data_IF_703338221904
#
_entry.id   IF_703338221904
#
_cell.length_a   1.000
_cell.length_b   1.000
_cell.length_c   1.000
_cell.angle_alpha   90.00
_cell.angle_beta   90.00
_cell.angle_gamma   90.00
#
_symmetry.space_group_name_H-M   'P 1'
#
loop_
_entity.id
_entity.type
_entity.pdbx_description
1 polymer ?
#
# COMPACT_ATOMS: atom_id res chain seq x y z
N UNK A 1 -35.33 -92.39 20.35
CA UNK A 1 -35.64 -91.21 20.30
C UNK A 1 -34.91 -90.39 21.73
N UNK A 2 -34.36 -90.99 22.54
CA UNK A 2 -33.82 -90.98 24.02
C UNK A 2 -32.07 -90.05 23.30
N UNK A 3 -31.56 -90.58 22.44
CA UNK A 3 -30.16 -90.66 22.27
C UNK A 3 -29.88 -89.70 20.66
N UNK A 4 -31.12 -89.09 20.38
CA UNK A 4 -30.71 -88.09 19.30
C UNK A 4 -31.43 -86.92 20.07
N UNK A 5 -31.95 -86.71 21.35
CA UNK A 5 -32.44 -85.67 21.75
C UNK A 5 -31.32 -85.05 22.67
N UNK A 6 -30.16 -86.03 23.35
CA UNK A 6 -28.89 -85.85 24.17
C UNK A 6 -27.89 -85.31 23.00
N UNK A 7 -28.01 -86.34 21.80
CA UNK A 7 -27.24 -85.74 20.89
C UNK A 7 -27.17 -83.86 20.11
N UNK A 8 -28.38 -83.90 19.96
CA UNK A 8 -29.12 -82.96 19.74
C UNK A 8 -28.80 -81.30 21.09
N UNK A 9 -28.92 -81.86 22.28
CA UNK A 9 -28.57 -80.94 23.41
C UNK A 9 -26.90 -80.85 23.28
N UNK A 10 -25.83 -81.48 23.05
CA UNK A 10 -24.51 -81.49 23.52
C UNK A 10 -24.32 -80.78 21.91
N UNK A 11 -24.63 -80.63 20.64
CA UNK A 11 -24.34 -79.91 19.64
C UNK A 11 -25.03 -78.51 20.04
N UNK A 12 -25.90 -78.44 20.27
CA UNK A 12 -26.72 -76.91 20.88
C UNK A 12 -25.38 -76.30 22.02
N UNK A 13 -25.11 -77.17 23.08
CA UNK A 13 -24.05 -76.83 23.91
C UNK A 13 -22.71 -76.20 23.08
N UNK A 14 -22.55 -77.00 22.26
CA UNK A 14 -21.07 -76.96 21.73
C UNK A 14 -21.24 -75.57 20.42
N UNK A 15 -22.43 -75.52 20.07
CA UNK A 15 -22.82 -74.33 19.04
C UNK A 15 -22.37 -72.90 20.40
N UNK A 16 -23.49 -72.92 21.45
CA UNK A 16 -23.63 -71.91 22.35
C UNK A 16 -21.75 -71.60 22.52
N UNK A 17 -21.05 -72.70 22.80
CA UNK A 17 -19.98 -72.45 23.23
C UNK A 17 -18.98 -72.23 22.44
N UNK A 18 -18.93 -72.23 21.09
CA UNK A 18 -18.32 -71.75 20.04
C UNK A 18 -18.88 -70.06 19.38
N UNK A 19 -19.68 -70.03 19.80
CA UNK A 19 -20.88 -68.76 20.00
C UNK A 19 -20.00 -67.72 20.61
N UNK A 20 -19.82 -67.85 22.19
CA UNK A 20 -19.64 -67.39 23.33
C UNK A 20 -18.32 -67.27 23.31
N UNK A 21 -17.16 -68.50 22.48
CA UNK A 21 -15.43 -67.74 22.24
C UNK A 21 -15.49 -67.46 20.66
N UNK A 22 -16.48 -67.11 20.16
CA UNK A 22 -16.05 -66.19 18.92
C UNK A 22 -16.78 -64.95 19.13
N UNK A 23 -17.77 -64.68 20.17
CA UNK A 23 -18.01 -63.14 20.58
C UNK A 23 -16.75 -62.72 22.00
N UNK A 24 -15.87 -63.10 21.71
CA UNK A 24 -14.73 -62.56 22.85
C UNK A 24 -14.17 -61.55 22.71
N UNK A 25 -13.49 -60.38 23.32
CA UNK A 25 -12.53 -59.27 22.57
C UNK A 25 -11.41 -60.56 21.99
N UNK A 26 -11.06 -59.75 20.84
CA UNK A 26 -10.08 -59.95 20.19
C UNK A 26 -9.07 -59.71 21.01
N UNK A 27 -7.88 -60.64 21.21
CA UNK A 27 -6.76 -59.90 22.15
C UNK A 27 -5.49 -60.12 21.10
N UNK A 28 -4.60 -59.06 21.44
CA UNK A 28 -3.43 -59.14 20.39
C UNK A 28 -1.96 -59.28 22.12
N UNK A 29 -1.38 -59.80 21.79
CA UNK A 29 -0.36 -59.48 22.48
C UNK A 29 0.97 -58.65 21.77
N UNK A 30 1.77 -57.58 22.79
CA UNK A 30 2.57 -56.46 21.90
C UNK A 30 3.45 -56.11 23.00
N UNK A 31 4.95 -55.82 21.93
CA UNK A 31 5.73 -55.80 23.17
C UNK A 31 6.11 -54.12 23.41
N UNK A 32 6.40 -54.29 24.61
CA UNK A 32 5.88 -52.61 25.32
C UNK A 32 7.31 -51.97 24.90
N UNK A 33 8.18 -52.47 24.63
CA UNK A 33 9.48 -51.80 23.67
C UNK A 33 9.01 -51.10 22.23
N UNK A 34 7.71 -51.14 21.82
CA UNK A 34 7.62 -50.70 20.49
C UNK A 34 5.97 -49.74 20.55
N UNK A 35 6.34 -49.32 21.65
CA UNK A 35 4.53 -48.48 21.93
C UNK A 35 5.32 -47.15 23.00
N UNK A 36 4.79 -45.82 22.05
CA UNK A 36 4.67 -44.78 23.44
C UNK A 36 3.59 -44.82 24.14
N UNK A 37 3.81 -44.75 25.19
CA UNK A 37 2.71 -44.53 26.32
C UNK A 37 2.30 -43.56 27.20
N UNK A 38 1.65 -42.75 26.68
CA UNK A 38 1.63 -41.12 27.33
C UNK A 38 0.50 -40.79 28.70
N UNK A 39 0.84 -40.21 29.59
CA UNK A 39 -0.11 -40.00 30.55
C UNK A 39 -1.28 -38.69 30.46
N UNK A 40 -2.53 -38.55 30.43
CA UNK A 40 -3.25 -37.99 30.11
C UNK A 40 -2.89 -36.59 31.64
N UNK A 41 -2.58 -35.75 30.76
CA UNK A 41 -2.36 -34.33 32.00
C UNK A 41 -3.31 -33.47 31.74
N UNK A 42 -3.90 -32.34 32.54
CA UNK A 42 -4.26 -31.19 32.89
C UNK A 42 -3.54 -30.35 32.86
N UNK A 43 -3.50 -29.35 31.41
CA UNK A 43 -2.32 -28.30 31.36
C UNK A 43 -2.34 -27.43 30.61
N UNK A 44 -2.02 -26.32 30.22
CA UNK A 44 -1.94 -25.02 29.29
C UNK A 44 -2.02 -25.66 28.14
N UNK A 45 -3.31 -25.64 27.38
CA UNK A 45 -3.50 -26.07 26.37
C UNK A 45 -3.53 -24.97 25.58
N UNK A 46 -2.79 -24.88 24.36
CA UNK A 46 -2.63 -23.43 23.21
C UNK A 46 -2.42 -24.28 21.92
N UNK A 47 -3.48 -23.45 21.21
CA UNK A 47 -3.92 -23.27 20.12
C UNK A 47 -3.09 -22.69 19.36
N UNK A 48 -2.28 -23.45 18.32
CA UNK A 48 -1.36 -22.65 17.13
C UNK A 48 -1.14 -23.18 16.08
N UNK A 49 -0.59 -22.86 15.20
CA UNK A 49 -0.22 -23.27 13.72
C UNK A 49 1.35 -22.91 13.21
N UNK A 50 2.13 -23.70 13.41
CA UNK A 50 3.65 -23.68 12.76
C UNK A 50 3.63 -23.76 10.98
N UNK A 51 4.11 -22.23 10.66
CA UNK A 51 4.19 -22.06 9.12
C UNK A 51 5.74 -21.40 9.01
N UNK A 52 6.08 -22.00 8.00
CA UNK A 52 7.34 -20.68 7.01
C UNK A 52 6.96 -19.85 6.81
N UNK A 53 7.48 -18.80 7.33
CA UNK A 53 7.21 -17.40 6.66
C UNK A 53 8.68 -16.83 5.82
N UNK A 54 9.14 -16.10 4.98
CA UNK A 54 9.89 -15.57 4.15
C UNK A 54 9.56 -13.70 4.59
N UNK A 55 11.12 -13.67 5.27
CA UNK A 55 11.75 -12.15 5.64
C UNK A 55 11.53 -11.07 4.28
N UNK A 56 10.84 -10.09 4.06
CA UNK A 56 10.27 -9.44 3.54
C UNK A 56 10.73 -7.65 3.74
N UNK A 57 11.50 -6.63 3.10
CA UNK A 57 11.50 -5.40 3.05
C UNK A 57 9.84 -5.28 3.49
N UNK A 58 9.85 -4.08 4.47
CA UNK A 58 8.42 -3.62 4.88
C UNK A 58 7.66 -3.12 3.26
N UNK A 59 8.37 -2.08 2.65
CA UNK A 59 8.59 -1.52 1.73
C UNK A 59 9.22 -1.80 0.33
N UNK A 60 9.16 -1.83 -0.95
CA UNK A 60 9.85 -2.24 -2.09
C UNK A 60 9.12 -0.92 -3.32
N UNK A 61 10.05 -0.16 -3.61
CA UNK A 61 9.88 0.86 -4.39
C UNK A 61 10.40 0.49 -5.58
N UNK A 62 9.49 0.10 -6.51
CA UNK A 62 10.24 0.50 -7.99
C UNK A 62 9.91 1.99 -8.37
N UNK A 63 11.64 1.82 -9.02
CA UNK A 63 12.15 3.50 -9.94
C UNK A 63 11.29 3.51 -11.19
N UNK A 64 10.95 3.80 -11.51
CA UNK A 64 10.62 4.18 -12.95
C UNK A 64 11.35 5.38 -13.31
N UNK A 65 11.18 5.87 -14.85
CA UNK A 65 11.58 6.93 -15.53
C UNK A 65 10.51 8.04 -15.75
N UNK A 66 10.22 9.07 -16.01
CA UNK A 66 9.76 9.80 -16.07
C UNK A 66 9.90 10.90 -17.79
N UNK A 67 10.69 10.89 -18.16
CA UNK A 67 11.15 11.13 -19.58
C UNK A 67 11.93 10.01 -19.83
N UNK A 68 11.63 9.85 -21.36
CA UNK A 68 12.79 8.73 -22.17
C UNK A 68 14.26 9.43 -22.63
N UNK A 69 15.26 8.59 -22.80
CA UNK A 69 16.29 8.81 -22.89
C UNK A 69 17.16 7.45 -22.94
N UNK A 70 18.29 8.39 -23.35
CA UNK A 70 19.55 6.73 -22.78
C UNK A 70 20.48 7.22 -21.95
N UNK A 71 20.59 5.88 -21.11
CA UNK A 71 21.35 5.52 -20.10
C UNK A 71 22.50 6.49 -19.93
N UNK A 72 23.10 7.74 -19.55
CA UNK A 72 24.06 8.55 -19.93
C UNK A 72 25.49 7.61 -18.68
N UNK A 73 25.07 7.42 -17.12
CA UNK A 73 25.60 6.87 -16.88
C UNK A 73 24.88 6.02 -15.33
N UNK A 74 25.26 5.06 -14.94
CA UNK A 74 24.52 4.47 -13.36
C UNK A 74 25.65 5.10 -12.59
N UNK A 75 24.92 5.55 -11.80
CA UNK A 75 25.71 6.34 -10.26
C UNK A 75 25.79 5.54 -9.02
N UNK A 76 24.47 5.04 -8.86
CA UNK A 76 23.94 4.15 -7.44
C UNK A 76 24.69 2.65 -7.91
N UNK A 77 25.46 2.36 -6.50
CA UNK A 77 25.69 0.80 -6.67
C UNK A 77 24.82 -0.25 -6.18
N UNK A 78 24.76 -1.82 -7.02
CA UNK A 78 23.90 -2.05 -6.57
C UNK A 78 24.19 -2.53 -4.56
N UNK A 79 23.17 -2.94 -4.17
CA UNK A 79 23.40 -3.11 -2.82
C UNK A 79 23.85 -2.19 -1.77
N UNK A 80 24.01 -0.63 -2.63
CA UNK A 80 24.66 0.46 -1.32
C UNK A 80 23.26 0.74 -0.95
N UNK A 81 23.06 1.44 0.69
CA UNK A 81 22.43 2.56 0.93
C UNK A 81 22.36 3.53 0.51
N UNK A 82 21.48 4.04 -0.30
CA UNK A 82 20.98 5.35 -0.90
C UNK A 82 20.11 6.14 0.19
N UNK A 83 19.99 7.72 0.50
CA UNK A 83 19.22 8.64 0.67
C UNK A 83 18.54 9.18 0.04
N UNK A 84 17.18 9.72 -0.02
CA UNK A 84 16.50 10.68 -0.44
C UNK A 84 17.40 11.88 -1.19
N UNK A 85 17.23 11.73 -2.63
CA UNK A 85 17.40 12.50 -3.44
C UNK A 85 18.95 12.29 -3.68
N UNK A 86 19.51 11.33 -3.52
CA UNK A 86 21.09 10.76 -3.95
C UNK A 86 20.75 9.95 -5.50
N UNK A 87 21.35 10.17 -6.54
CA UNK A 87 21.19 10.18 -7.92
C UNK A 87 21.53 8.71 -7.89
N UNK A 88 21.00 7.63 -8.84
CA UNK A 88 21.02 6.31 -8.89
C UNK A 88 21.24 6.32 -10.71
N UNK A 89 20.44 6.87 -11.40
CA UNK A 89 20.95 6.93 -12.88
C UNK A 89 20.70 8.97 -13.58
N UNK A 90 21.98 9.17 -14.41
CA UNK A 90 21.53 9.92 -15.09
C UNK A 90 21.72 9.46 -17.02
N UNK A 91 20.71 10.17 -17.27
CA UNK A 91 19.56 10.11 -18.57
C UNK A 91 20.16 11.02 -19.54
N UNK A 92 20.19 11.00 -20.76
CA UNK A 92 20.70 11.99 -21.95
C UNK A 92 19.75 12.32 -22.38
N UNK A 93 19.08 13.11 -23.14
CA UNK A 93 17.85 13.14 -24.36
C UNK A 93 18.06 14.83 -25.10
N UNK A 94 18.56 14.29 -26.22
CA UNK A 94 19.20 15.60 -26.99
C UNK A 94 17.82 16.20 -27.46
N UNK A 95 16.60 15.75 -27.79
CA UNK A 95 15.18 15.91 -28.05
C UNK A 95 14.76 16.82 -27.15
N UNK A 96 15.12 16.07 -25.87
CA UNK A 96 14.34 17.04 -24.96
C UNK A 96 14.90 18.46 -24.66
N UNK A 97 16.49 18.67 -24.92
CA UNK A 97 17.09 19.70 -24.58
C UNK A 97 16.69 20.94 -25.53
N UNK A 98 17.11 19.96 -26.49
CA UNK A 98 16.28 21.23 -28.23
C UNK A 98 14.69 21.62 -27.92
N UNK A 99 14.49 20.88 -27.56
CA UNK A 99 12.75 21.36 -27.21
C UNK A 99 12.21 22.02 -26.20
N UNK A 100 13.41 22.12 -25.25
CA UNK A 100 13.51 23.57 -24.26
C UNK A 100 14.68 24.51 -24.96
N UNK A 101 15.26 24.06 -25.82
CA UNK A 101 15.92 25.46 -26.33
C UNK A 101 14.99 26.16 -26.84
N UNK A 102 13.38 25.25 -28.00
CA UNK A 102 12.86 25.67 -28.80
C UNK A 102 11.58 26.66 -28.17
N UNK A 103 11.50 26.07 -26.87
CA UNK A 103 10.60 26.91 -26.28
C UNK A 103 10.81 28.13 -25.51
N UNK A 104 12.09 27.69 -25.12
CA UNK A 104 12.48 29.51 -24.64
C UNK A 104 12.68 30.54 -25.50
N UNK A 105 13.60 30.14 -26.84
CA UNK A 105 13.30 31.04 -27.76
C UNK A 105 11.75 31.66 -28.15
N UNK A 106 10.93 30.81 -28.28
CA UNK A 106 9.32 31.33 -28.19
C UNK A 106 9.24 32.16 -27.27
N UNK A 107 9.71 31.99 -25.89
CA UNK A 107 9.29 32.59 -24.79
C UNK A 107 9.77 33.87 -24.59
N UNK A 108 11.10 33.93 -25.32
CA UNK A 108 11.36 35.46 -25.22
C UNK A 108 10.79 36.05 -26.47
N UNK A 109 10.77 35.23 -27.35
CA UNK A 109 9.90 36.26 -28.50
C UNK A 109 8.38 36.96 -28.03
N UNK A 110 7.87 36.03 -27.45
CA UNK A 110 6.26 36.42 -26.49
C UNK A 110 6.92 37.47 -25.75
N UNK A 111 7.53 37.57 -24.92
CA UNK A 111 8.31 38.59 -24.07
C UNK A 111 8.45 39.90 -24.85
N UNK A 112 9.22 39.79 -26.04
CA UNK A 112 9.30 41.13 -26.69
C UNK A 112 8.57 42.08 -27.45
N UNK A 113 7.18 40.54 -27.60
CA UNK A 113 6.09 41.08 -28.57
C UNK A 113 5.15 41.72 -27.13
N UNK A 114 4.76 41.36 -26.02
CA UNK A 114 4.14 42.01 -24.84
C UNK A 114 4.57 43.30 -24.51
N UNK A 115 6.08 43.33 -24.42
CA UNK A 115 6.81 45.00 -24.67
C UNK A 115 6.56 45.37 -25.51
N UNK A 116 6.57 45.64 -26.61
CA UNK A 116 5.96 46.15 -27.61
C UNK A 116 4.80 47.00 -27.63
N UNK A 117 3.59 45.76 -27.24
CA UNK A 117 2.32 46.36 -27.08
C UNK A 117 1.98 47.05 -25.71
N UNK A 118 3.42 47.22 -24.78
CA UNK A 118 2.74 47.29 -23.30
C UNK A 118 3.24 49.15 -24.12
N UNK A 119 4.64 49.61 -24.76
CA UNK A 119 4.86 50.78 -25.40
C UNK A 119 3.79 51.49 -26.07
N UNK A 120 3.27 50.58 -27.20
CA UNK A 120 2.28 51.28 -28.03
C UNK A 120 1.04 51.90 -27.06
N UNK A 121 0.53 51.11 -26.06
CA UNK A 121 -0.22 51.71 -25.68
C UNK A 121 -0.19 52.80 -24.72
N UNK A 122 1.27 53.14 -24.29
CA UNK A 122 1.80 54.32 -23.20
C UNK A 122 1.76 55.68 -24.25
N UNK A 123 2.76 55.32 -25.24
CA UNK A 123 2.49 56.04 -26.63
C UNK A 123 1.02 56.58 -26.72
N UNK A 124 0.00 56.18 -27.13
CA UNK A 124 -1.48 56.34 -27.55
C UNK A 124 -1.78 57.05 -26.10
N UNK A 125 -1.50 56.70 -24.86
CA UNK A 125 -2.13 57.24 -23.79
C UNK A 125 -1.60 58.97 -23.84
N UNK A 126 0.12 58.55 -23.71
CA UNK A 126 -0.09 59.95 -23.83
C UNK A 126 0.08 60.92 -24.47
N UNK A 127 -0.55 60.87 -25.84
CA UNK A 127 -1.05 61.13 -27.26
C UNK A 127 -2.16 61.84 -27.07
N UNK A 128 -2.96 60.91 -26.67
CA UNK A 128 -4.59 61.37 -25.66
C UNK A 128 -4.72 62.25 -24.30
N UNK A 129 -3.61 62.00 -23.61
CA UNK A 129 -3.24 63.20 -22.55
C UNK A 129 -2.79 64.54 -23.03
N UNK A 130 -2.08 64.76 -23.74
CA UNK A 130 -1.54 65.88 -24.70
C UNK A 130 -2.47 66.51 -24.93
N UNK A 131 -3.88 65.62 -26.19
CA UNK A 131 -4.77 66.74 -27.01
C UNK A 131 -5.88 66.88 -26.03
N UNK A 132 -5.94 65.85 -24.74
CA UNK A 132 -6.95 66.74 -23.89
C UNK A 132 -6.49 67.88 -23.24
N UNK A 133 -4.70 67.95 -22.63
CA UNK A 133 -4.33 69.29 -22.17
C UNK A 133 -4.61 70.18 -23.31
N UNK A 134 -4.01 70.20 -24.74
CA UNK A 134 -4.50 71.40 -25.37
C UNK A 134 -5.60 71.44 -25.94
N UNK A 135 -7.23 71.11 -25.57
CA UNK A 135 -8.16 70.91 -25.78
C UNK A 135 -8.91 71.79 -24.49
N UNK A 136 -8.21 71.50 -23.18
CA UNK A 136 -8.44 72.44 -21.81
C UNK A 136 -7.99 73.59 -21.93
N UNK A 137 -6.78 73.95 -22.55
CA UNK A 137 -6.38 75.31 -22.78
C UNK A 137 -6.94 75.91 -23.79
N UNK A 138 -7.33 75.56 -24.94
CA UNK A 138 -7.96 76.03 -25.51
C UNK A 138 -9.77 76.57 -25.33
N UNK A 139 -10.17 75.90 -24.20
CA UNK A 139 -11.32 76.10 -23.97
C UNK A 139 -11.37 77.04 -23.04
N UNK A 140 -10.41 76.89 -21.98
CA UNK A 140 -10.04 78.03 -20.95
C UNK A 140 -9.92 79.52 -21.72
N UNK A 141 -8.93 79.67 -22.60
CA UNK A 141 -8.61 80.99 -23.32
C UNK A 141 -10.04 81.07 -24.19
N UNK A 142 -11.22 80.34 -24.86
CA UNK A 142 -12.07 80.78 -24.90
C UNK A 142 -13.21 81.23 -24.37
N UNK A 143 -13.41 80.96 -23.14
CA UNK A 143 -14.10 81.10 -21.63
C UNK A 143 -13.54 82.48 -21.37
N UNK A 144 -12.39 83.27 -21.22
CA UNK A 144 -11.77 84.38 -20.78
C UNK A 144 -12.46 85.51 -22.31
N UNK A 145 -12.04 84.55 -23.27
CA UNK A 145 -12.73 85.54 -24.79
C UNK A 145 -14.07 85.99 -24.50
N UNK A 146 -14.74 84.89 -24.67
CA UNK A 146 -16.47 85.28 -24.01
C UNK A 146 -16.49 86.37 -23.36
N UNK A 147 -16.49 86.14 -22.05
CA UNK A 147 -15.96 87.42 -20.95
C UNK A 147 -15.93 88.25 -21.08
N UNK A 148 -14.99 88.85 -22.06
CA UNK A 148 -14.96 90.01 -22.29
C UNK A 148 -15.87 90.42 -24.01
N UNK A 149 -15.86 89.56 -24.24
CA UNK A 149 -17.00 89.66 -25.65
C UNK A 149 -18.64 90.42 -25.15
N UNK A 150 -18.86 89.82 -23.67
CA UNK A 150 -20.39 89.80 -23.19
C UNK A 150 -19.99 91.42 -22.39
N UNK A 151 -18.61 91.69 -22.07
CA UNK A 151 -18.74 93.12 -21.38
C UNK A 151 -19.26 94.06 -22.95
N UNK A 152 -18.01 94.31 -23.80
CA UNK A 152 -18.09 94.73 -24.79
C UNK A 152 -19.60 94.96 -25.76
N UNK A 153 -20.37 93.66 -25.37
CA UNK A 153 -22.36 93.57 -25.89
C UNK A 153 -22.76 95.04 -24.77
N UNK A 154 -22.63 94.66 -23.68
CA UNK A 154 -22.99 95.57 -22.52
C UNK A 154 -22.71 96.85 -22.85
N UNK A 155 -21.13 97.12 -23.51
CA UNK A 155 -20.91 98.77 -23.49
C UNK A 155 -21.22 99.47 -25.38
N UNK A 156 -22.42 97.85 -25.44
CA UNK A 156 -22.79 98.33 -27.02
C UNK A 156 -21.88 98.66 -28.22
N UNK A 157 -20.58 97.89 -28.52
CA UNK A 157 -19.19 97.36 -28.83
C UNK A 157 -19.54 96.23 -29.74
N UNK A 158 -20.13 95.77 -29.35
CA UNK A 158 -20.33 94.31 -30.30
C UNK A 158 -21.75 93.86 -30.05
N UNK A 159 -22.36 93.27 -31.72
CA UNK A 159 -23.40 92.67 -31.91
C UNK A 159 -23.75 91.85 -31.99
N UNK A 160 -25.36 91.43 -31.16
CA UNK A 160 -25.99 90.41 -30.52
C UNK A 160 -25.25 89.25 -32.06
N UNK A 161 -25.04 89.36 -32.63
CA UNK A 161 -24.76 88.47 -34.15
C UNK A 161 -23.59 87.85 -33.43
N UNK A 162 -22.70 89.03 -33.37
CA UNK A 162 -21.48 88.86 -32.50
C UNK A 162 -21.37 88.07 -31.88
N UNK A 163 -21.86 87.94 -30.91
CA UNK A 163 -21.65 87.80 -29.28
C UNK A 163 -22.26 86.13 -29.99
N UNK A 164 -23.33 85.30 -30.50
CA UNK A 164 -24.10 84.17 -30.22
C UNK A 164 -22.63 83.72 -31.19
N UNK A 165 -22.11 84.10 -31.95
CA UNK A 165 -21.32 83.38 -33.05
C UNK A 165 -20.10 82.88 -31.58
N UNK A 166 -19.88 83.70 -31.22
CA UNK A 166 -18.35 83.57 -30.38
C UNK A 166 -19.16 82.10 -29.00
N UNK A 167 -20.54 82.75 -28.74
CA UNK A 167 -21.35 81.82 -27.42
C UNK A 167 -21.36 80.53 -28.07
N UNK A 168 -21.81 80.19 -29.65
CA UNK A 168 -21.66 79.22 -29.80
C UNK A 168 -20.46 77.92 -30.50
N UNK A 169 -19.37 78.75 -30.56
CA UNK A 169 -18.17 78.74 -30.85
C UNK A 169 -17.70 77.59 -29.47
N UNK A 170 -18.18 78.78 -28.34
CA UNK A 170 -17.54 77.65 -27.05
C UNK A 170 -18.34 76.70 -26.46
N UNK A 171 -19.55 77.00 -26.80
CA UNK A 171 -20.80 75.31 -26.54
C UNK A 171 -19.51 74.78 -27.52
N UNK A 172 -19.67 74.63 -28.79
CA UNK A 172 -19.22 73.28 -29.42
C UNK A 172 -17.77 73.07 -28.84
N UNK A 173 -16.74 73.90 -28.26
CA UNK A 173 -15.60 73.62 -28.17
C UNK A 173 -15.68 72.94 -26.46
N UNK A 174 -16.37 73.58 -26.31
CA UNK A 174 -16.95 72.68 -24.49
C UNK A 174 -17.84 71.11 -24.52
N UNK A 175 -18.60 71.10 -25.34
CA UNK A 175 -19.05 69.59 -25.85
C UNK A 175 -17.62 68.52 -26.07
N UNK A 176 -17.11 69.14 -26.87
CA UNK A 176 -15.92 68.58 -27.89
C UNK A 176 -14.75 67.90 -27.05
N UNK A 177 -14.32 69.12 -25.85
CA UNK A 177 -13.72 68.72 -24.77
C UNK A 177 -14.11 67.88 -23.47
N UNK A 178 -15.49 67.69 -23.28
CA UNK A 178 -16.27 67.14 -22.79
C UNK A 178 -16.38 65.32 -23.13
N UNK A 179 -16.66 65.33 -24.59
CA UNK A 179 -16.44 63.67 -25.20
C UNK A 179 -15.12 63.53 -25.44
N UNK A 180 -14.14 64.67 -25.31
CA UNK A 180 -12.66 64.12 -25.16
C UNK A 180 -12.20 63.45 -24.00
N UNK A 181 -12.42 64.10 -22.83
CA UNK A 181 -12.27 63.60 -21.32
C UNK A 181 -13.20 62.25 -21.07
N UNK A 182 -14.20 61.98 -22.01
CA UNK A 182 -14.77 60.74 -21.44
C UNK A 182 -13.86 59.68 -22.42
N UNK A 183 -13.58 60.04 -23.58
CA UNK A 183 -13.04 58.94 -24.55
C UNK A 183 -11.63 58.72 -23.98
N UNK A 184 -10.81 59.42 -22.88
CA UNK A 184 -9.43 59.64 -22.31
C UNK A 184 -9.58 58.74 -20.94
N UNK A 185 -10.55 58.67 -20.43
CA UNK A 185 -11.87 57.73 -19.08
C UNK A 185 -11.55 56.52 -19.60
N UNK A 186 -11.89 56.26 -20.67
CA UNK A 186 -12.48 54.79 -21.20
C UNK A 186 -11.08 54.48 -21.75
N UNK A 187 -10.38 55.27 -22.50
CA UNK A 187 -9.12 54.71 -23.07
C UNK A 187 -8.42 53.96 -21.69
N UNK A 188 -7.94 55.02 -20.89
CA UNK A 188 -7.62 54.42 -19.24
C UNK A 188 -8.05 52.92 -19.00
N UNK A 189 -9.52 53.36 -18.75
CA UNK A 189 -9.95 51.81 -18.66
C UNK A 189 -9.76 50.30 -19.15
N UNK A 190 -9.78 50.74 -20.58
CA UNK A 190 -9.31 49.89 -21.42
C UNK A 190 -7.98 49.18 -21.29
N UNK A 191 -7.20 50.22 -21.10
CA UNK A 191 -5.37 49.99 -21.17
C UNK A 191 -5.26 49.31 -19.84
N UNK A 192 -6.16 49.76 -18.79
CA UNK A 192 -5.85 48.64 -17.19
C UNK A 192 -5.89 47.60 -17.60
N UNK A 193 -7.21 47.02 -18.29
CA UNK A 193 -7.83 45.64 -18.84
C UNK A 193 -6.48 45.52 -19.37
N UNK A 194 -5.81 45.82 -20.63
CA UNK A 194 -5.27 45.41 -21.49
C UNK A 194 -4.13 44.75 -20.62
N UNK A 195 -3.34 45.74 -19.69
CA UNK A 195 -2.09 45.38 -18.80
C UNK A 195 -2.42 44.54 -17.94
N UNK A 196 -3.53 44.00 -17.74
CA UNK A 196 -3.83 42.36 -16.40
C UNK A 196 -3.80 41.55 -17.37
N UNK A 197 -4.44 42.10 -18.83
CA UNK A 197 -4.31 40.36 -19.53
C UNK A 197 -3.09 40.10 -19.92
N UNK A 198 -2.06 40.99 -20.38
CA UNK A 198 -0.83 40.74 -20.87
C UNK A 198 0.02 40.64 -19.59
N UNK A 199 -0.26 40.99 -18.48
CA UNK A 199 0.58 40.42 -17.23
C UNK A 199 0.24 39.03 -17.16
N UNK A 200 -1.39 38.41 -17.11
CA UNK A 200 -1.82 37.34 -16.99
C UNK A 200 -1.26 36.20 -18.03
N UNK A 201 -1.07 36.69 -19.29
CA UNK A 201 -0.56 36.05 -20.78
C UNK A 201 0.88 35.94 -20.00
N UNK A 202 2.17 36.85 -19.66
CA UNK A 202 3.53 36.77 -19.54
C UNK A 202 3.38 35.46 -18.19
N UNK A 203 2.69 35.64 -17.80
CA UNK A 203 2.99 34.79 -16.09
C UNK A 203 2.37 32.88 -16.86
N UNK A 204 1.44 33.11 -17.89
CA UNK A 204 1.29 32.03 -18.34
C UNK A 204 2.31 30.93 -18.82
N UNK A 205 3.09 32.24 -19.92
CA UNK A 205 4.25 31.91 -20.84
C UNK A 205 5.11 31.16 -20.32
N UNK A 206 5.72 32.24 -18.75
CA UNK A 206 6.45 31.87 -17.81
C UNK A 206 6.75 30.23 -17.44
N UNK A 207 5.10 29.86 -16.51
CA UNK A 207 5.02 29.01 -16.24
C UNK A 207 5.00 27.96 -17.17
N UNK A 208 4.76 27.87 -18.54
CA UNK A 208 4.98 26.75 -19.59
C UNK A 208 6.07 26.69 -19.47
N UNK A 209 7.19 27.68 -19.79
CA UNK A 209 8.68 27.79 -20.20
C UNK A 209 9.18 26.66 -19.00
N UNK A 210 9.30 27.47 -17.50
CA UNK A 210 9.51 26.72 -16.20
C UNK A 210 9.06 24.98 -16.25
N UNK A 211 7.66 24.68 -16.30
CA UNK A 211 6.94 23.10 -16.63
C UNK A 211 7.73 22.36 -17.66
N UNK A 212 8.57 22.98 -18.43
CA UNK A 212 9.05 22.32 -19.63
C UNK A 212 10.37 22.39 -19.05
N UNK A 213 11.14 23.21 -18.57
CA UNK A 213 12.67 22.90 -17.89
C UNK A 213 12.28 22.40 -16.81
N UNK A 214 11.39 22.03 -16.24
CA UNK A 214 11.28 20.93 -15.06
C UNK A 214 11.81 19.85 -15.44
N UNK A 215 11.13 19.50 -16.73
CA UNK A 215 11.79 18.22 -17.58
C UNK A 215 12.74 17.61 -17.71
N UNK A 216 13.94 18.61 -17.40
CA UNK A 216 14.99 18.47 -17.27
C UNK A 216 16.18 17.86 -16.03
N UNK A 217 15.10 17.92 -14.98
CA UNK A 217 15.28 17.27 -13.42
C UNK A 217 15.13 15.64 -13.51
N UNK A 218 13.80 15.85 -14.35
CA UNK A 218 13.55 14.12 -14.74
C UNK A 218 14.73 12.98 -15.55
N UNK A 219 15.92 13.74 -16.33
CA UNK A 219 16.50 12.92 -16.38
C UNK A 219 17.58 12.41 -15.49
N UNK A 220 17.85 13.25 -14.07
CA UNK A 220 18.01 12.57 -13.19
C UNK A 220 17.41 11.95 -12.58
N UNK A 221 17.32 10.43 -12.32
CA UNK A 221 17.00 9.84 -11.80
C UNK A 221 17.29 9.70 -10.31
N UNK A 222 16.69 9.83 -9.15
CA UNK A 222 16.65 10.09 -7.66
C UNK A 222 16.18 9.23 -6.79
N UNK A 223 16.88 8.57 -5.73
CA UNK A 223 16.23 8.03 -4.93
C UNK A 223 15.23 8.61 -4.06
N UNK A 224 13.74 8.31 -4.05
CA UNK A 224 12.91 8.87 -3.35
C UNK A 224 12.60 8.94 -1.79
N UNK A 225 13.14 8.46 -1.08
CA UNK A 225 13.43 7.93 0.27
C UNK A 225 14.50 7.12 0.62
N UNK A 226 14.70 6.60 1.82
CA UNK A 226 16.15 6.12 2.48
C UNK A 226 16.46 4.28 2.35
N UNK A 227 16.95 3.42 1.47
CA UNK A 227 16.76 2.45 1.43
C UNK A 227 17.96 1.76 0.54
N UNK A 228 17.84 0.53 0.47
CA UNK A 228 18.81 -0.35 0.22
C UNK A 228 18.32 -0.16 -2.05
N UNK A 229 19.12 -0.03 -2.49
CA UNK A 229 19.05 0.14 -3.84
C UNK A 229 19.81 -1.96 -3.92
N UNK A 230 18.19 -2.35 -4.37
CA UNK A 230 18.17 -3.99 -4.82
C UNK A 230 19.04 -4.10 -6.28
N UNK A 231 18.52 -3.17 -7.22
CA UNK A 231 19.02 -3.46 -8.58
C UNK A 231 18.58 -2.89 -9.62
N UNK A 232 19.52 -2.54 -10.20
CA UNK A 232 19.09 -1.38 -11.65
C UNK A 232 19.18 -2.52 -13.13
N UNK A 233 18.63 -2.00 -13.76
CA UNK A 233 17.92 -3.53 -14.47
C UNK A 233 18.38 -2.88 -16.22
N UNK A 234 18.87 -1.60 -16.08
CA UNK A 234 19.74 -1.03 -17.26
C UNK A 234 21.03 -0.93 -17.39
N UNK A 235 21.63 -0.97 -18.58
CA UNK A 235 23.08 -0.73 -18.59
C UNK A 235 23.32 0.97 -19.53
N UNK A 236 24.67 1.33 -19.41
CA UNK A 236 24.99 2.42 -19.74
C UNK A 236 24.66 2.70 -21.53
N UNK A 237 24.46 3.29 -22.30
CA UNK A 237 23.82 3.54 -23.35
C UNK A 237 22.97 3.00 -24.08
N UNK A 238 22.35 2.19 -23.39
CA UNK A 238 21.11 1.32 -23.14
C UNK A 238 19.34 2.55 -23.68
N UNK A 239 18.82 2.61 -24.16
CA UNK A 239 17.72 3.72 -24.92
C UNK A 239 16.92 2.58 -23.75
N UNK A 240 15.79 4.44 -22.81
CA UNK A 240 14.31 3.82 -21.73
C UNK A 240 13.38 5.12 -22.24
N UNK A 241 12.13 3.81 -22.06
CA UNK A 241 11.11 4.82 -22.30
C UNK A 241 10.69 5.29 -21.24
N UNK A 242 9.68 6.28 -21.25
CA UNK A 242 8.83 7.05 -20.21
C UNK A 242 8.11 5.80 -19.89
N UNK A 243 8.10 6.10 -18.16
CA UNK A 243 7.13 4.87 -17.39
C UNK A 243 7.96 3.47 -17.47
N UNK A 244 9.09 3.34 -18.08
CA UNK A 244 9.74 2.25 -17.19
C UNK A 244 10.45 1.98 -16.25
N UNK A 245 10.24 0.71 -16.04
CA UNK A 245 11.02 0.45 -14.26
C UNK A 245 12.48 -0.04 -14.50
N UNK A 246 13.27 1.15 -14.45
CA UNK A 246 14.85 1.11 -14.47
C UNK A 246 15.53 0.50 -13.00
N UNK A 247 14.80 0.65 -11.59
CA UNK A 247 15.73 -0.03 -10.60
C UNK A 247 14.73 -0.26 -9.49
N UNK A 248 15.25 -0.89 -8.06
CA UNK A 248 14.42 -1.15 -7.12
C UNK A 248 15.39 -0.93 -5.89
N UNK A 249 14.39 -0.08 -5.06
CA UNK A 249 14.83 0.17 -4.11
C UNK A 249 13.96 -0.65 -2.57
N UNK A 250 14.99 -0.97 -1.37
CA UNK A 250 14.40 -1.52 -0.94
C UNK A 250 14.34 -1.17 0.86
N UNK A 251 13.39 -0.78 1.57
CA UNK A 251 13.15 -0.05 2.75
C UNK A 251 13.63 -1.22 3.71
N UNK A 252 14.78 -1.06 4.44
CA UNK A 252 15.19 -2.17 4.87
C UNK A 252 15.22 -1.71 6.52
N UNK A 253 14.39 -0.76 7.16
CA UNK A 253 14.48 -0.12 8.34
C UNK A 253 13.58 -0.58 9.50
N UNK A 254 12.47 -1.84 8.25
CA UNK A 254 11.66 -2.57 9.10
C UNK A 254 11.39 -3.64 8.58
N UNK A 255 11.26 -5.29 8.88
CA UNK A 255 10.79 -6.32 7.90
C UNK A 255 9.75 -6.49 8.48
N UNK A 256 8.74 -7.53 7.08
CA UNK A 256 7.67 -8.34 7.66
C UNK A 256 7.97 -9.72 7.34
N UNK A 257 7.10 -10.52 7.25
CA UNK A 257 7.59 -12.17 7.23
C UNK A 257 5.86 -12.20 6.35
N UNK A 258 6.29 -12.55 5.42
CA UNK A 258 5.30 -13.13 4.37
C UNK A 258 4.86 -14.85 4.64
N UNK A 259 3.86 -14.99 4.63
CA UNK A 259 3.72 -16.66 4.83
C UNK A 259 2.11 -16.89 4.19
N UNK A 260 2.37 -18.01 3.73
CA UNK A 260 0.87 -18.23 3.46
C UNK A 260 0.83 -19.40 4.19
N UNK A 261 -1.30 -19.34 4.35
CA UNK A 261 -1.38 -20.53 4.96
C UNK A 261 -3.21 -21.15 4.48
N UNK A 262 -3.37 -22.38 4.61
CA UNK A 262 -3.93 -23.05 4.46
C UNK A 262 -5.58 -22.23 4.38
N UNK A 263 -6.36 -22.73 4.02
CA UNK A 263 -8.00 -21.98 3.47
C UNK A 263 -8.83 -22.35 4.74
N UNK A 264 -7.69 -23.61 5.28
CA UNK A 264 -8.62 -24.37 6.80
C UNK A 264 -8.62 -22.90 7.44
N UNK A 265 -7.67 -22.51 7.80
CA UNK A 265 -7.49 -20.95 9.00
C UNK A 265 -8.33 -19.97 8.27
N UNK A 266 -9.03 -19.53 7.72
CA UNK A 266 -9.17 -18.66 6.97
C UNK A 266 -10.26 -17.65 8.00
N UNK A 267 -10.83 -18.16 8.33
CA UNK A 267 -11.81 -18.08 9.21
C UNK A 267 -11.77 -17.13 10.79
N UNK A 268 -10.66 -17.97 10.74
CA UNK A 268 -9.98 -17.43 12.48
C UNK A 268 -8.95 -16.96 12.29
N UNK A 269 -8.29 -16.65 11.45
CA UNK A 269 -6.83 -15.48 10.63
C UNK A 269 -8.03 -14.29 11.22
N UNK A 270 -7.24 -13.54 11.53
CA UNK A 270 -7.68 -11.80 11.81
C UNK A 270 -6.60 -11.07 12.04
N UNK A 271 -6.28 -10.12 11.58
CA UNK A 271 -5.40 -8.68 11.62
C UNK A 271 -5.59 -8.87 13.03
N UNK A 272 -4.09 -8.42 13.94
CA UNK A 272 -4.27 -8.46 15.22
C UNK A 272 -3.46 -9.32 15.83
N UNK A 273 -3.65 -10.83 15.84
CA UNK A 273 -3.43 -12.29 16.33
C UNK A 273 -2.03 -12.46 16.15
N UNK A 274 -1.89 -12.16 17.38
CA UNK A 274 -0.11 -12.62 17.93
C UNK A 274 0.65 -13.72 16.96
N UNK A 275 1.90 -13.64 17.13
CA UNK A 275 2.85 -15.17 16.71
C UNK A 275 3.98 -15.04 17.16
N UNK A 276 4.60 -15.46 17.21
CA UNK A 276 6.41 -15.92 17.45
C UNK A 276 7.28 -16.63 16.67
N UNK A 277 8.34 -16.00 16.15
CA UNK A 277 9.60 -16.95 15.68
C UNK A 277 10.34 -17.06 16.83
N UNK A 278 10.48 -18.65 16.89
CA UNK A 278 12.12 -18.90 17.53
C UNK A 278 13.18 -18.62 16.49
N UNK A 279 13.90 -17.96 17.31
CA UNK A 279 15.24 -18.18 16.90
C UNK A 279 16.76 -17.85 17.51
N UNK A 280 17.84 -18.92 17.59
CA UNK A 280 18.76 -19.30 18.02
C UNK A 280 18.34 -19.24 19.79
N UNK A 281 16.92 -19.56 20.18
CA UNK A 281 16.66 -19.75 21.26
C UNK A 281 16.08 -18.47 22.05
N UNK A 282 16.13 -17.45 21.07
CA UNK A 282 15.36 -16.24 21.77
C UNK A 282 13.84 -16.42 20.95
N UNK A 283 13.10 -16.09 21.76
CA UNK A 283 11.51 -15.89 21.17
C UNK A 283 11.24 -14.21 20.82
N UNK A 284 10.87 -13.52 19.60
CA UNK A 284 10.46 -12.76 18.88
C UNK A 284 9.30 -12.61 18.34
N UNK A 285 8.65 -11.70 18.79
CA UNK A 285 7.35 -10.97 19.38
C UNK A 285 7.08 -11.01 17.69
N UNK A 286 5.59 -11.12 17.56
CA UNK A 286 5.12 -10.81 16.42
C UNK A 286 3.60 -10.44 16.15
N UNK A 287 3.10 -9.84 15.34
CA UNK A 287 1.28 -9.69 14.70
C UNK A 287 1.09 -9.65 13.41
N UNK A 288 -0.07 -10.10 13.21
CA UNK A 288 -0.35 -10.14 11.97
C UNK A 288 -1.07 -9.42 11.84
N UNK A 289 -0.36 -8.16 10.87
CA UNK A 289 -1.20 -7.04 10.12
C UNK A 289 -1.40 -6.80 9.05
N UNK A 290 -1.24 -8.06 7.95
CA UNK A 290 -2.24 -7.96 6.21
C UNK A 290 -2.98 -9.17 7.06
N UNK A 291 -3.95 -9.67 6.56
CA UNK A 291 -4.74 -10.73 5.86
C UNK A 291 -5.10 -10.50 4.39
N UNK A 292 -4.67 -11.18 3.42
CA UNK A 292 -5.45 -10.86 2.16
C UNK A 292 -6.47 -12.60 2.15
N UNK A 293 -7.65 -11.87 1.77
CA UNK A 293 -8.57 -12.48 1.73
C UNK A 293 -9.23 -13.30 0.51
N UNK A 294 -7.93 -13.43 -0.24
CA UNK A 294 -8.21 -14.07 -1.43
C UNK A 294 -7.38 -15.28 -1.60
N UNK A 295 -7.96 -16.63 -1.79
CA UNK A 295 -7.49 -17.93 -1.70
C UNK A 295 -6.85 -18.56 -3.13
N UNK A 296 -6.18 -18.71 -3.28
CA UNK A 296 -5.31 -19.09 -4.79
C UNK A 296 -4.65 -20.58 -3.98
N UNK A 297 -4.74 -21.64 -4.51
CA UNK A 297 -4.24 -22.76 -4.71
C UNK A 297 -4.52 -23.76 -2.95
N UNK A 298 -5.75 -23.39 -2.44
CA UNK A 298 -6.23 -23.56 -0.94
C UNK A 298 -4.82 -22.88 -0.20
N UNK A 299 -4.67 -21.51 -0.42
CA UNK A 299 -3.92 -21.16 0.33
C UNK A 299 -4.20 -19.80 0.59
N UNK A 300 -4.19 -18.99 1.81
CA UNK A 300 -4.34 -17.46 1.58
C UNK A 300 -3.41 -16.58 2.50
N UNK A 301 -2.41 -15.83 1.95
CA UNK A 301 -1.63 -15.08 2.38
C UNK A 301 -1.69 -14.13 3.50
N UNK A 302 -0.81 -13.62 4.33
CA UNK A 302 -0.45 -13.03 5.41
C UNK A 302 0.67 -12.40 5.90
N UNK A 303 0.97 -11.12 5.99
CA UNK A 303 2.00 -10.22 6.31
C UNK A 303 2.13 -10.11 8.00
N UNK A 304 3.28 -10.17 8.72
CA UNK A 304 3.38 -10.13 10.48
C UNK A 304 4.42 -9.55 10.32
N UNK A 305 4.43 -8.52 11.38
CA UNK A 305 5.74 -7.34 11.61
C UNK A 305 6.25 -7.99 13.32
N UNK A 306 7.23 -7.54 13.44
CA UNK A 306 7.82 -7.55 14.25
C UNK A 306 7.02 -6.37 15.66
N UNK A 307 6.80 -6.86 16.87
CA UNK A 307 6.46 -6.05 17.91
C UNK A 307 7.35 -5.18 18.54
N UNK A 308 8.65 -5.95 18.68
CA UNK A 308 9.43 -5.73 19.60
C UNK A 308 10.87 -5.62 18.81
N UNK A 309 12.03 -5.94 19.85
CA UNK A 309 13.35 -6.17 18.91
C UNK A 309 13.30 -7.46 18.09
N UNK A 310 14.32 -6.62 16.88
CA UNK A 310 14.35 -8.38 15.62
C UNK A 310 15.75 -9.10 15.88
N UNK A 311 15.53 -10.02 15.72
CA UNK A 311 16.78 -10.85 15.22
C UNK A 311 18.19 -10.18 14.96
N UNK A 312 19.28 -9.79 15.57
CA UNK A 312 20.48 -9.76 14.73
C UNK A 312 20.35 -10.21 12.97
N UNK A 313 20.93 -9.29 12.09
CA UNK A 313 21.46 -9.97 11.03
C UNK A 313 20.28 -10.49 9.80
N UNK A 314 19.27 -9.97 10.52
CA UNK A 314 18.50 -10.53 9.61
C UNK A 314 18.47 -10.31 7.80
N UNK A 315 18.19 -11.28 7.39
CA UNK A 315 18.22 -10.80 5.75
C UNK A 315 17.12 -11.67 4.99
N UNK A 316 16.98 -10.59 3.57
CA UNK A 316 15.76 -10.57 3.04
C UNK A 316 16.07 -11.71 2.41
N UNK A 317 15.00 -12.71 1.95
CA UNK A 317 14.60 -13.83 1.85
C UNK A 317 15.05 -15.00 2.69
N UNK A 318 15.26 -14.64 3.92
CA UNK A 318 15.47 -16.27 5.09
C UNK A 318 14.04 -16.51 5.36
N UNK A 319 14.00 -17.75 5.74
CA UNK A 319 13.17 -18.24 6.33
C UNK A 319 12.68 -18.58 7.60
N UNK A 320 11.75 -18.58 8.06
CA UNK A 320 11.20 -18.60 9.96
C UNK A 320 10.32 -19.27 10.18
N UNK A 321 10.85 -20.53 11.22
CA UNK A 321 9.46 -20.75 11.26
C UNK A 321 8.59 -19.68 12.44
N UNK A 322 7.33 -19.76 11.93
CA UNK A 322 6.24 -18.40 12.50
C UNK A 322 5.30 -19.91 13.22
N UNK A 323 4.84 -19.33 14.73
CA UNK A 323 4.19 -19.94 15.15
C UNK A 323 2.87 -19.09 15.28
N UNK A 324 1.74 -19.14 15.11
CA UNK A 324 0.79 -18.52 15.09
C UNK A 324 -0.33 -18.79 16.50
N UNK A 325 -0.60 -17.87 16.84
CA UNK A 325 -1.65 -18.23 18.41
C UNK A 325 -3.15 -17.74 17.78
N UNK A 326 -3.82 -19.34 18.04
CA UNK A 326 -5.28 -18.81 17.49
C UNK A 326 -6.19 -18.23 18.68
N UNK A 327 -5.52 -18.93 19.52
CA UNK A 327 -6.62 -18.38 21.10
C UNK A 327 -5.36 -18.08 22.02
N UNK A 328 -6.69 -18.33 23.29
CA UNK A 328 -5.58 -17.89 24.71
C UNK A 328 -4.81 -19.16 25.09
N UNK A 329 -4.51 -19.30 26.16
CA UNK A 329 -4.17 -21.02 26.62
C UNK A 329 -4.84 -20.81 27.87
N UNK A 330 -5.71 -22.10 27.73
CA UNK A 330 -6.78 -22.72 28.70
C UNK A 330 -6.04 -23.53 29.07
N UNK A 331 -6.90 -24.17 30.49
CA UNK A 331 -6.46 -25.96 31.20
C UNK A 331 -7.49 -26.18 30.45
N UNK A 332 -7.22 -27.45 29.94
CA UNK A 332 -7.56 -28.12 29.21
C UNK A 332 -6.92 -29.98 29.45
N UNK A 333 -7.58 -31.19 29.00
CA UNK A 333 -6.82 -32.17 29.12
C UNK A 333 -6.03 -32.17 28.11
N UNK A 334 -4.85 -32.90 27.76
CA UNK A 334 -3.64 -33.07 27.03
C UNK A 334 -3.21 -34.42 26.82
N UNK A 335 -2.80 -35.20 25.91
CA UNK A 335 -2.51 -35.78 25.55
C UNK A 335 -1.17 -35.63 23.61
N UNK A 336 -0.04 -35.88 24.10
CA UNK A 336 0.79 -36.08 23.01
C UNK A 336 0.35 -36.59 21.65
N UNK A 337 0.80 -36.15 20.49
CA UNK A 337 0.42 -35.99 19.11
C UNK A 337 1.27 -37.87 19.22
N UNK A 338 0.31 -38.79 18.38
CA UNK A 338 0.55 -39.96 17.62
C UNK A 338 0.06 -40.34 16.63
N UNK A 339 0.16 -41.61 15.91
CA UNK A 339 -0.08 -42.35 14.70
C UNK A 339 -1.45 -42.71 15.34
N UNK A 340 -1.84 -43.00 16.28
CA UNK A 340 -3.66 -43.34 16.70
C UNK A 340 -4.42 -42.45 16.04
N UNK A 341 -4.14 -41.52 16.02
CA UNK A 341 -5.14 -40.18 14.85
C UNK A 341 -5.33 -40.89 13.62
N UNK A 342 -4.42 -41.30 12.98
CA UNK A 342 -4.46 -41.59 11.55
C UNK A 342 -5.35 -42.73 11.61
N UNK A 343 -4.90 -43.82 12.45
CA UNK A 343 -5.58 -45.04 12.27
C UNK A 343 -7.30 -45.07 12.86
N UNK A 344 -7.53 -44.07 14.16
CA UNK A 344 -8.69 -44.08 14.28
C UNK A 344 -9.44 -42.82 14.28
N UNK A 345 -9.39 -41.89 13.30
CA UNK A 345 -9.77 -40.92 13.28
C UNK A 345 -9.83 -39.87 14.35
N UNK A 346 -9.37 -40.35 15.48
CA UNK A 346 -9.72 -39.80 17.06
C UNK A 346 -10.82 -39.90 17.32
N UNK A 347 -11.51 -40.98 16.93
CA UNK A 347 -12.88 -41.76 17.68
C UNK A 347 -12.59 -43.11 18.90
N UNK A 348 -11.42 -43.06 19.01
CA UNK A 348 -11.09 -43.80 19.93
C UNK A 348 -9.87 -44.20 20.41
N UNK A 349 -8.91 -44.43 21.65
CA UNK A 349 -7.74 -44.86 22.31
C UNK A 349 -7.90 -46.13 22.94
N UNK A 350 -6.50 -46.33 22.69
CA UNK A 350 -6.30 -47.86 23.81
C UNK A 350 -6.09 -47.14 25.46
N UNK A 351 -6.54 -46.88 26.18
CA UNK A 351 -6.29 -46.69 27.83
C UNK A 351 -5.78 -48.30 27.96
N UNK A 352 -4.51 -47.81 29.12
CA UNK A 352 -3.65 -48.70 29.94
C UNK A 352 -4.10 -48.98 31.15
N UNK A 353 -4.10 -49.94 31.70
CA UNK A 353 -4.52 -50.37 32.91
C UNK A 353 -3.16 -49.65 34.27
N UNK A 354 -3.64 -49.50 35.04
CA UNK A 354 -2.67 -48.87 36.25
C UNK A 354 -1.44 -49.87 36.58
N UNK A 355 -1.44 -51.40 36.27
CA UNK A 355 -0.27 -52.35 35.77
C UNK A 355 0.26 -52.48 34.83
N UNK A 356 -0.28 -51.62 34.16
CA UNK A 356 0.68 -51.43 32.79
C UNK A 356 0.90 -52.65 31.55
N UNK A 357 0.11 -53.74 32.09
CA UNK A 357 -0.15 -55.19 31.58
C UNK A 357 -1.41 -55.17 30.39
N UNK A 358 -2.25 -54.57 30.30
CA UNK A 358 -3.67 -54.58 29.66
C UNK A 358 -3.70 -53.25 29.19
N UNK A 359 -4.22 -53.16 27.85
CA UNK A 359 -5.08 -51.96 27.30
C UNK A 359 -6.01 -52.33 26.60
N UNK A 360 -7.23 -51.61 27.32
CA UNK A 360 -8.27 -52.04 26.25
C UNK A 360 -9.08 -50.19 25.25
N UNK A 361 -9.41 -50.62 24.42
CA UNK A 361 -10.00 -49.81 23.49
C UNK A 361 -11.27 -48.88 24.15
N UNK A 362 -11.45 -47.47 24.32
CA UNK A 362 -11.84 -46.56 24.73
C UNK A 362 -12.85 -45.70 24.06
N UNK A 363 -14.15 -45.26 23.90
CA UNK A 363 -14.31 -43.89 22.94
C UNK A 363 -13.81 -42.76 22.90
N UNK A 364 -13.32 -41.68 22.41
CA UNK A 364 -12.15 -40.77 22.51
C UNK A 364 -13.07 -39.64 21.85
N UNK A 365 -13.47 -38.29 22.14
CA UNK A 365 -13.56 -37.19 21.66
C UNK A 365 -12.50 -36.09 21.56
N UNK A 366 -11.76 -36.07 20.78
CA UNK A 366 -11.19 -34.94 20.50
C UNK A 366 -11.33 -33.29 20.35
N UNK A 367 -10.68 -32.19 20.85
CA UNK A 367 -11.55 -31.26 20.81
C UNK A 367 -10.33 -30.59 19.68
N UNK A 368 -9.77 -29.60 20.43
CA UNK A 368 -8.43 -28.39 19.47
C UNK A 368 -7.36 -29.48 19.26
N UNK A 369 -6.69 -29.03 18.79
CA UNK A 369 -5.12 -29.85 18.22
C UNK A 369 -4.18 -28.60 17.62
N UNK A 370 -3.11 -28.77 18.19
CA UNK A 370 -1.43 -28.32 18.25
C UNK A 370 -0.50 -28.39 16.94
N UNK A 371 0.61 -28.59 17.02
CA UNK A 371 0.90 -29.49 16.60
C UNK A 371 2.11 -30.55 16.81
N UNK A 372 1.99 -30.55 18.45
CA UNK A 372 2.36 -31.54 19.47
C UNK A 372 1.14 -32.02 20.12
N UNK A 373 -0.07 -31.68 20.42
CA UNK A 373 -0.76 -32.51 21.15
C UNK A 373 -2.30 -32.03 20.84
N UNK A 374 -3.09 -32.90 21.40
CA UNK A 374 -4.39 -33.52 21.38
C UNK A 374 -5.34 -32.92 22.70
N UNK A 375 -6.42 -31.68 22.63
CA UNK A 375 -7.02 -31.54 23.88
C UNK A 375 -8.34 -32.99 23.72
N UNK A 376 -8.37 -33.13 24.32
CA UNK A 376 -9.35 -34.10 25.21
C UNK A 376 -10.73 -33.68 25.98
N UNK A 377 -11.67 -33.60 24.78
CA UNK A 377 -13.18 -33.41 25.84
C UNK A 377 -13.85 -34.69 26.18
N UNK A 378 -13.53 -35.66 25.76
CA UNK A 378 -14.45 -36.55 26.78
C UNK A 378 -13.86 -37.89 26.21
N UNK A 379 -14.22 -39.00 27.15
CA UNK A 379 -13.32 -40.05 27.25
C UNK A 379 -12.16 -40.55 27.91
N UNK A 380 -11.92 -39.78 28.68
CA UNK A 380 -10.33 -39.76 29.49
C UNK A 380 -10.18 -39.11 31.02
N UNK A 381 -9.71 -39.71 31.61
CA UNK A 381 -9.86 -38.64 33.26
C UNK A 381 -8.00 -38.14 33.10
N UNK A 382 -7.60 -37.13 34.18
CA UNK A 382 -6.60 -37.11 34.50
C UNK A 382 -6.03 -38.07 35.17
N UNK A 383 -4.30 -38.41 34.31
CA UNK A 383 -3.79 -40.02 35.27
C UNK A 383 -4.09 -40.79 34.51
N UNK A 384 -4.49 -41.02 33.26
CA UNK A 384 -5.08 -42.22 32.90
C UNK A 384 -3.56 -42.23 31.56
N UNK A 385 -3.35 -43.63 31.61
CA UNK A 385 -2.29 -43.77 30.46
C UNK A 385 -2.63 -44.26 29.04
N UNK A 386 -2.57 -43.63 28.37
CA UNK A 386 -2.61 -43.88 26.67
C UNK A 386 -2.23 -44.42 26.11
N UNK A 387 -1.82 -45.43 24.86
CA UNK A 387 -1.05 -45.67 23.95
C UNK A 387 -0.96 -44.95 22.30
N UNK A 388 -0.17 -43.89 22.49
CA UNK A 388 -0.16 -43.09 21.18
C UNK A 388 0.58 -43.34 19.78
N UNK A 389 1.36 -44.14 19.84
CA UNK A 389 1.96 -45.26 18.56
C UNK A 389 1.64 -46.62 18.75
N UNK A 390 1.93 -46.71 17.37
CA UNK A 390 1.83 -48.68 17.34
C UNK A 390 0.52 -49.53 16.42
N UNK A 391 -0.05 -48.50 16.10
CA UNK A 391 -1.48 -48.19 15.67
C UNK A 391 -1.57 -49.19 14.46
N UNK A 392 -0.61 -49.14 13.58
CA UNK A 392 -0.17 -50.25 12.62
C UNK A 392 -0.13 -51.69 12.82
N UNK A 393 0.38 -52.06 13.67
CA UNK A 393 0.12 -53.54 14.06
C UNK A 393 -0.89 -53.91 15.01
N UNK A 394 -1.81 -53.24 15.45
CA UNK A 394 -3.16 -53.27 16.38
C UNK A 394 -4.33 -53.98 15.36
N UNK A 395 -4.20 -53.84 14.20
CA UNK A 395 -5.13 -54.42 13.79
C UNK A 395 -6.70 -53.87 14.11
N UNK A 396 -7.95 -55.33 14.27
CA UNK A 396 -9.02 -54.83 15.14
C UNK A 396 -8.89 -55.20 16.26
N UNK A 397 -8.08 -55.88 16.89
CA UNK A 397 -7.61 -56.09 18.43
C UNK A 397 -8.56 -55.39 19.48
N UNK A 398 -9.11 -55.61 20.23
CA UNK A 398 -10.15 -54.72 21.27
C UNK A 398 -8.99 -54.52 22.61
N UNK A 399 -8.56 -55.50 22.99
CA UNK A 399 -7.50 -55.84 24.31
C UNK A 399 -6.26 -55.83 23.71
N UNK A 400 -5.19 -55.40 24.14
CA UNK A 400 -3.78 -55.48 24.12
C UNK A 400 -3.51 -55.92 25.12
N UNK A 401 -2.85 -56.91 25.44
CA UNK A 401 -2.14 -57.45 26.34
C UNK A 401 0.00 -57.13 26.04
N UNK A 402 -0.18 -56.31 26.85
CA UNK A 402 1.53 -55.50 26.99
C UNK A 402 2.67 -56.36 27.99
N UNK A 403 3.50 -56.76 27.15
CA UNK A 403 4.38 -57.78 27.84
C UNK A 403 6.08 -56.81 27.99
#
# INVERSE_FOLDING_TARGET
YRYYLIGGLLFAAFLIYVIVLSLGPRKLRIDAENIQIAEVKEDNFMEYVDVEGLIQPILTIKINTREAGSVESIVGEEGSLLYQGDTIIVLSNPDLLRSIEDQRDEWEKQMITYQEQEIEMEQKSLNLKQQALTNSYELERLKKSIALDREEFQMGVKSKAQLQVAEDEYCYKQKNAALQQESLRHDSAVTMIRKELIRNDRERERKKYERTRERLNSLVVTAPLKGQLSFVKVTPGQQVSSGESIAEIKVLDQYKIHTSLSEYYIDRITTGLPATVNYQGNKYPLKITKVVPEVKDRMFDIDLIFTGDMPDNVRVGKSFRVQIELGQPEQALIIPRGNFYQFTGGQWIYKVNASKTKAVRVPLNIGRQNPQQYEIVEGLQPGDWVITTGYDTFGDAEELILK
#
